data_IF_991407172703
#
_entry.id   IF_991407172703
#
_cell.length_a   1.000
_cell.length_b   1.000
_cell.length_c   1.000
_cell.angle_alpha   90.00
_cell.angle_beta   90.00
_cell.angle_gamma   90.00
#
_symmetry.space_group_name_H-M   'P 1'
#
loop_
_entity.id
_entity.type
_entity.pdbx_description
1 polymer ?
#
# COMPACT_ATOMS: atom_id res chain seq x y z
N UNK A 1 -16.31 22.25 -11.95
CA UNK A 1 -17.34 21.04 -11.09
C UNK A 1 -16.74 22.31 -9.51
N UNK A 2 -18.22 23.28 -9.68
CA UNK A 2 -17.53 23.87 -7.94
C UNK A 2 -17.21 23.19 -6.42
N UNK A 3 -16.86 23.19 -5.72
CA UNK A 3 -16.90 22.03 -4.84
C UNK A 3 -18.09 23.03 -3.51
N UNK A 4 -19.44 22.37 -3.55
CA UNK A 4 -20.48 22.92 -2.76
C UNK A 4 -19.96 22.94 -1.26
N UNK A 5 -18.94 22.38 -0.63
CA UNK A 5 -18.63 22.23 0.55
C UNK A 5 -17.09 22.99 0.73
N UNK A 6 -17.33 24.07 1.95
CA UNK A 6 -15.58 25.00 2.24
C UNK A 6 -14.89 24.03 3.10
N UNK A 7 -15.41 22.94 3.84
CA UNK A 7 -14.42 22.53 5.18
C UNK A 7 -12.96 21.86 3.86
N UNK A 8 -11.90 21.97 5.19
CA UNK A 8 -10.76 21.50 4.93
C UNK A 8 -10.90 19.96 4.36
N UNK A 9 -10.31 19.63 3.15
CA UNK A 9 -10.53 18.39 2.46
C UNK A 9 -10.11 17.18 3.76
N UNK A 10 -10.98 16.22 3.71
CA UNK A 10 -10.71 14.82 4.29
C UNK A 10 -9.59 14.34 3.66
N UNK A 11 -8.16 14.34 4.34
CA UNK A 11 -6.71 13.24 3.73
C UNK A 11 -7.09 12.30 4.92
N UNK A 12 -6.48 11.18 4.33
CA UNK A 12 -5.83 9.75 4.43
C UNK A 12 -7.00 8.92 3.82
N UNK A 13 -6.52 7.88 4.43
CA UNK A 13 -7.35 6.57 3.74
C UNK A 13 -8.98 6.71 4.44
N UNK A 14 -9.82 6.27 3.99
CA UNK A 14 -11.03 6.06 4.34
C UNK A 14 -11.61 4.49 3.55
N UNK A 15 -12.54 3.79 4.32
CA UNK A 15 -13.48 2.53 3.57
C UNK A 15 -14.29 3.01 2.54
N UNK A 16 -14.93 2.26 1.60
CA UNK A 16 -15.60 2.74 0.59
C UNK A 16 -16.94 2.18 1.01
N UNK A 17 -17.22 1.75 2.45
CA UNK A 17 -18.13 0.96 2.89
C UNK A 17 -19.04 -0.02 1.98
N UNK A 18 -18.49 -0.36 0.72
CA UNK A 18 -18.94 -1.60 -0.39
C UNK A 18 -18.10 -2.75 -0.73
N UNK A 19 -17.36 -2.40 0.27
CA UNK A 19 -16.05 -3.78 -0.06
C UNK A 19 -15.81 -4.63 1.00
N UNK A 20 -15.31 -6.03 1.03
CA UNK A 20 -15.02 -6.74 2.02
C UNK A 20 -13.52 -6.10 2.54
N UNK A 21 -12.89 -5.40 1.54
CA UNK A 21 -11.08 -4.99 1.91
C UNK A 21 -11.73 -3.89 2.86
N UNK A 22 -12.72 -3.43 3.17
CA UNK A 22 -12.47 -2.30 3.97
C UNK A 22 -11.91 -2.64 5.63
N UNK A 23 -12.62 -3.90 5.95
CA UNK A 23 -12.43 -4.67 6.71
C UNK A 23 -11.11 -4.71 7.77
N UNK A 24 -9.83 -4.54 6.20
CA UNK A 24 -8.49 -4.39 6.74
C UNK A 24 -8.18 -2.82 6.79
N UNK A 25 -9.09 -2.10 6.30
CA UNK A 25 -7.94 -0.87 6.30
C UNK A 25 -8.32 -0.03 7.64
N UNK A 26 -6.33 0.78 7.29
CA UNK A 26 -6.15 1.56 8.77
C UNK A 26 -6.81 2.82 8.30
N UNK A 27 -7.83 3.33 9.05
CA UNK A 27 -8.10 4.76 8.59
C UNK A 27 -7.09 6.10 8.95
N UNK A 28 -6.97 6.74 8.55
CA UNK A 28 -6.75 8.31 9.24
C UNK A 28 -5.84 9.08 8.14
N UNK A 29 -5.59 10.04 8.83
CA UNK A 29 -4.81 10.92 8.10
C UNK A 29 -2.71 10.87 8.50
N UNK A 30 -3.09 9.86 8.79
CA UNK A 30 -1.45 9.43 8.93
C UNK A 30 -0.77 7.85 8.92
N UNK A 31 0.38 7.86 8.68
CA UNK A 31 1.02 6.48 8.75
C UNK A 31 1.94 6.43 9.96
N UNK A 32 2.09 5.67 10.60
CA UNK A 32 3.20 5.16 11.74
C UNK A 32 4.18 4.48 11.24
N UNK A 33 5.85 5.44 11.03
CA UNK A 33 6.80 4.83 10.54
C UNK A 33 6.75 3.17 11.65
N UNK A 34 6.92 2.08 10.75
CA UNK A 34 7.09 0.49 12.03
C UNK A 34 8.04 0.51 12.65
N UNK A 35 9.07 0.82 12.25
CA UNK A 35 10.48 0.93 13.39
C UNK A 35 10.92 1.76 14.61
N UNK A 36 10.71 3.62 13.73
CA UNK A 36 11.08 4.71 14.61
C UNK A 36 9.43 5.17 15.24
N UNK A 37 8.04 5.12 14.96
CA UNK A 37 6.90 5.10 15.63
C UNK A 37 7.03 6.43 15.54
N UNK A 38 7.67 6.87 14.57
CA UNK A 38 6.94 8.61 14.19
C UNK A 38 5.84 8.63 13.06
N UNK A 39 5.40 9.79 13.17
CA UNK A 39 4.14 10.15 12.43
C UNK A 39 4.06 10.76 10.96
N UNK A 40 4.01 10.21 10.09
CA UNK A 40 4.08 10.77 8.88
C UNK A 40 2.68 11.14 8.35
N UNK A 41 3.05 12.39 7.74
CA UNK A 41 1.10 12.85 7.67
C UNK A 41 1.16 12.51 5.91
N UNK A 42 0.06 12.43 5.70
CA UNK A 42 -1.22 12.00 4.64
C UNK A 42 -0.96 13.00 3.59
N UNK A 43 -1.25 13.68 2.49
CA UNK A 43 -1.25 14.77 1.56
C UNK A 43 -2.56 14.29 0.89
N UNK A 44 -3.71 13.28 0.86
CA UNK A 44 -4.29 12.87 -0.03
C UNK A 44 -5.84 12.46 0.11
N UNK A 45 -6.38 12.35 -0.68
CA UNK A 45 -7.97 11.35 0.03
C UNK A 45 -7.49 10.52 -0.91
N UNK A 46 -8.02 9.17 -0.11
CA UNK A 46 -7.94 7.64 -0.63
C UNK A 46 -8.91 6.68 0.10
N UNK A 47 -9.63 5.97 -0.67
CA UNK A 47 -10.35 4.60 -0.59
C UNK A 47 -9.98 3.33 -1.19
N UNK A 48 -10.73 2.40 -0.99
CA UNK A 48 -10.52 0.75 -2.11
C UNK A 48 -11.02 1.58 -3.30
N UNK A 49 -11.11 2.39 -3.47
CA UNK A 49 -11.48 2.53 -4.96
C UNK A 49 -10.79 3.67 -6.15
N UNK A 50 -9.62 3.96 -5.26
CA UNK A 50 -8.78 4.67 -5.67
C UNK A 50 -7.61 4.08 -6.12
N UNK A 51 -7.14 4.51 -7.23
CA UNK A 51 -6.03 4.18 -8.60
C UNK A 51 -4.86 4.93 -8.55
N UNK A 52 -3.55 4.64 -9.14
CA UNK A 52 -2.66 4.94 -9.19
C UNK A 52 -2.02 5.32 -7.56
N UNK A 53 -1.57 4.56 -7.03
CA UNK A 53 -1.27 4.39 -5.78
C UNK A 53 -0.18 3.68 -5.51
N UNK A 54 0.67 4.39 -4.59
CA UNK A 54 1.39 3.00 -3.53
C UNK A 54 0.74 3.15 -2.17
N UNK A 55 1.15 1.69 -1.62
CA UNK A 55 0.25 1.47 -0.67
C UNK A 55 1.26 0.46 0.32
N UNK A 56 0.55 0.27 1.71
CA UNK A 56 1.21 -0.58 2.80
C UNK A 56 0.65 -1.72 2.94
N UNK A 57 1.24 -2.63 3.36
CA UNK A 57 0.19 -3.45 4.13
C UNK A 57 1.36 -3.69 4.95
N UNK A 58 0.17 -4.20 6.52
CA UNK A 58 1.49 -4.27 7.79
C UNK A 58 0.85 -5.41 8.20
N UNK A 59 1.58 -6.18 8.83
CA UNK A 59 1.53 -7.43 9.53
C UNK A 59 1.16 -7.25 11.05
N UNK A 60 0.42 -8.14 11.28
CA UNK A 60 0.18 -8.26 13.04
C UNK A 60 1.83 -8.25 13.75
N UNK A 61 2.97 -8.79 12.86
CA UNK A 61 4.20 -8.40 14.02
C UNK A 61 4.93 -7.27 13.57
N UNK A 62 4.85 -6.30 13.34
CA UNK A 62 4.99 -4.77 12.82
C UNK A 62 5.82 -4.66 11.32
N UNK A 63 5.94 -5.28 10.81
CA UNK A 63 6.47 -6.00 9.40
C UNK A 63 5.18 -5.19 8.35
N UNK A 64 5.96 -4.39 7.69
CA UNK A 64 5.32 -3.78 6.64
C UNK A 64 5.88 -4.09 4.95
N UNK A 65 4.81 -4.34 4.25
CA UNK A 65 4.93 -4.16 2.68
C UNK A 65 4.69 -3.04 2.12
N UNK A 66 5.17 -2.38 1.18
CA UNK A 66 5.29 -1.37 0.07
C UNK A 66 4.94 -1.79 -1.33
N UNK A 67 3.71 -1.79 -1.46
CA UNK A 67 3.51 -1.98 -3.23
C UNK A 67 2.84 -0.64 -3.87
N UNK A 68 2.81 -0.68 -5.68
CA UNK A 68 2.05 0.45 -6.46
C UNK A 68 1.23 -0.40 -6.84
N UNK A 69 -0.23 0.48 -7.86
CA UNK A 69 -0.72 0.03 -8.39
C UNK A 69 -1.66 0.90 -9.23
N UNK A 70 -1.43 0.69 -10.60
CA UNK A 70 -2.67 1.48 -11.05
C UNK A 70 -3.82 1.51 -11.22
N UNK A 71 -4.03 -0.19 -11.12
CA UNK A 71 -5.51 -0.06 -10.62
C UNK A 71 -6.27 0.04 -9.06
N UNK A 72 -7.38 -0.36 -8.94
CA UNK A 72 -7.90 0.13 -7.87
C UNK A 72 -7.52 -0.29 -7.22
N UNK A 73 -7.68 -0.19 -5.29
CA UNK A 73 -6.86 -0.84 -4.28
C UNK A 73 -7.19 -1.58 -3.86
N UNK A 74 -8.75 -1.81 -4.02
CA UNK A 74 -9.49 -3.06 -3.60
C UNK A 74 -9.17 -4.12 -4.54
N UNK A 75 -9.01 -4.76 -6.01
CA UNK A 75 -8.49 -5.26 -6.64
C UNK A 75 -7.23 -6.15 -6.22
N UNK A 76 -5.95 -5.30 -5.99
CA UNK A 76 -4.84 -5.34 -5.22
C UNK A 76 -4.92 -6.09 -3.79
N UNK A 77 -6.34 -5.66 -3.09
CA UNK A 77 -5.72 -6.28 -1.42
C UNK A 77 -6.64 -7.59 -1.99
N UNK A 78 -7.97 -7.64 -2.97
CA UNK A 78 -8.29 -9.12 -2.93
C UNK A 78 -7.22 -9.98 -3.50
N UNK A 79 -6.22 -9.27 -4.71
CA UNK A 79 -5.07 -10.74 -4.57
C UNK A 79 -4.18 -11.31 -3.42
N UNK A 80 -3.36 -9.72 -2.76
CA UNK A 80 -2.60 -10.44 -1.76
C UNK A 80 -3.72 -12.10 -0.56
N UNK A 81 -5.24 -11.23 -0.50
CA UNK A 81 -5.89 -12.19 -0.02
C UNK A 81 -5.99 -13.38 -0.14
N UNK A 82 -5.76 -13.53 -1.91
CA UNK A 82 -6.01 -14.71 -2.61
C UNK A 82 -4.49 -15.57 -2.38
N UNK A 83 -3.67 -14.92 -2.53
CA UNK A 83 -2.03 -15.62 -2.57
C UNK A 83 -1.83 -16.12 -0.96
N UNK A 84 -1.95 -15.08 -0.01
CA UNK A 84 -2.18 -15.98 1.41
C UNK A 84 -3.10 -17.02 1.63
N UNK A 85 -4.28 -17.06 1.11
CA UNK A 85 -5.87 -17.87 1.28
C UNK A 85 -4.83 -19.53 0.72
N UNK A 86 -4.32 -18.92 -0.48
CA UNK A 86 -3.71 -20.56 -1.48
C UNK A 86 -2.58 -20.61 -1.22
N UNK A 87 -1.96 -19.95 -0.59
CA UNK A 87 -0.12 -20.28 -0.82
C UNK A 87 0.66 -21.73 -1.27
N UNK A 88 1.00 -21.78 -2.01
CA UNK A 88 2.08 -22.93 -2.67
C UNK A 88 3.27 -22.36 -2.88
N UNK A 89 4.53 -23.00 -2.45
CA UNK A 89 5.58 -22.67 -2.35
C UNK A 89 5.95 -23.24 -4.13
N UNK A 90 6.81 -22.29 -4.90
CA UNK A 90 7.11 -22.41 -5.95
C UNK A 90 5.93 -22.03 -7.19
N UNK A 91 5.08 -21.40 -6.72
CA UNK A 91 3.80 -20.51 -7.89
C UNK A 91 3.63 -19.26 -7.69
N UNK A 92 2.85 -18.96 -8.41
CA UNK A 92 2.24 -17.20 -8.43
C UNK A 92 1.81 -16.96 -7.41
N UNK A 93 1.73 -17.55 -6.43
CA UNK A 93 1.05 -16.91 -4.65
C UNK A 93 2.16 -17.22 -3.90
N UNK A 94 3.37 -17.86 -4.23
CA UNK A 94 4.66 -17.61 -3.33
C UNK A 94 5.22 -15.87 -3.41
N UNK A 95 4.53 -15.51 -3.23
CA UNK A 95 4.78 -13.96 -3.11
C UNK A 95 5.31 -13.61 -1.47
N UNK A 96 6.18 -12.26 -1.27
CA UNK A 96 6.97 -12.14 -0.13
C UNK A 96 6.13 -12.13 0.65
N UNK A 97 4.80 -11.71 0.90
CA UNK A 97 3.56 -11.85 1.68
C UNK A 97 2.96 -12.75 2.05
N UNK A 98 2.67 -13.65 1.21
CA UNK A 98 2.07 -14.95 1.14
C UNK A 98 2.89 -15.62 2.09
N UNK A 99 4.04 -16.13 1.42
CA UNK A 99 5.61 -16.54 2.05
C UNK A 99 5.19 -16.63 3.80
N UNK A 100 5.33 -15.46 4.59
CA UNK A 100 5.98 -15.01 5.68
C UNK A 100 4.42 -15.09 6.29
N UNK A 101 3.29 -14.77 5.61
CA UNK A 101 1.94 -14.77 6.72
C UNK A 101 2.13 -16.29 6.76
N UNK A 102 2.67 -17.07 5.86
CA UNK A 102 2.58 -18.94 5.96
C UNK A 102 3.57 -19.34 7.18
N UNK A 103 4.95 -18.77 6.80
CA UNK A 103 5.97 -18.81 7.87
C UNK A 103 5.59 -18.69 9.52
N UNK A 104 5.34 -17.12 9.35
CA UNK A 104 4.84 -16.70 10.81
C UNK A 104 3.47 -17.30 10.83
N UNK A 105 2.40 -18.01 10.64
CA UNK A 105 1.05 -18.46 10.55
C UNK A 105 0.48 -17.72 11.02
N UNK A 106 0.23 -16.42 10.18
CA UNK A 106 -0.49 -15.41 10.36
C UNK A 106 -1.73 -15.71 8.44
N UNK A 107 -2.74 -14.64 9.32
CA UNK A 107 -3.55 -14.45 7.74
C UNK A 107 -4.15 -13.89 7.36
N UNK A 108 -4.73 -13.76 6.54
CA UNK A 108 -5.19 -12.60 5.64
C UNK A 108 -6.18 -11.68 6.05
N UNK A 109 -6.70 -11.78 7.51
CA UNK A 109 -7.71 -11.14 8.27
C UNK A 109 -7.02 -10.37 9.26
N UNK A 110 -5.91 -11.06 9.54
CA UNK A 110 -4.56 -10.00 10.09
C UNK A 110 -4.07 -8.69 9.62
N UNK A 111 -3.89 -8.87 8.21
CA UNK A 111 -3.15 -7.81 7.48
C UNK A 111 -4.46 -6.84 7.55
N UNK A 112 -3.43 -5.39 8.02
CA UNK A 112 -4.09 -4.20 7.54
C UNK A 112 -3.62 -3.40 6.19
N UNK A 113 -4.86 -2.77 5.86
CA UNK A 113 -3.98 -1.99 4.55
C UNK A 113 -3.91 -0.43 4.72
N UNK A 114 -3.34 0.50 4.43
CA UNK A 114 -3.21 1.92 4.18
C UNK A 114 -2.60 2.23 2.76
N UNK A 115 -3.35 3.53 2.63
CA UNK A 115 -3.19 4.06 1.18
C UNK A 115 -1.40 5.47 1.54
N UNK A 116 -0.78 5.07 1.14
CA UNK A 116 0.92 6.00 1.30
C UNK A 116 0.57 7.42 0.29
N UNK A 117 0.44 7.44 -1.08
CA UNK A 117 0.27 8.34 -2.03
C UNK A 117 -0.55 8.13 -2.77
N UNK A 118 -1.19 8.95 -3.26
CA UNK A 118 -2.03 8.35 -5.01
C UNK A 118 -1.11 9.81 -5.75
N UNK A 119 -0.97 8.80 -7.05
CA UNK A 119 0.09 9.67 -7.84
C UNK A 119 -0.91 10.32 -8.87
N UNK A 120 -0.77 11.73 -8.81
CA UNK A 120 -0.95 12.32 -9.99
C UNK A 120 -0.92 12.42 -10.98
N UNK A 121 -1.71 12.72 -12.18
CA UNK A 121 -0.99 13.65 -13.78
C UNK A 121 -0.40 14.53 -13.87
N UNK A 122 1.14 14.37 -13.85
CA UNK A 122 1.88 15.69 -14.06
C UNK A 122 1.09 16.77 -15.20
N UNK A 123 0.82 17.92 -14.82
CA UNK A 123 0.81 19.05 -15.76
C UNK A 123 1.17 19.14 -16.87
N UNK A 124 2.85 18.77 -16.73
CA UNK A 124 3.63 19.14 -17.95
C UNK A 124 3.99 17.67 -18.97
N UNK A 125 3.06 16.84 -18.41
CA UNK A 125 3.28 15.35 -19.08
C UNK A 125 4.26 14.61 -18.27
N UNK A 126 4.19 13.61 -18.84
CA UNK A 126 5.73 12.83 -18.03
C UNK A 126 4.86 10.99 -17.96
N UNK A 127 5.65 9.70 -17.59
CA UNK A 127 5.24 8.45 -17.67
C UNK A 127 5.06 8.40 -15.98
N UNK A 128 3.58 8.62 -15.98
CA UNK A 128 2.68 7.96 -14.59
C UNK A 128 3.54 6.47 -14.11
N UNK A 129 3.65 5.73 -14.78
CA UNK A 129 4.04 4.41 -14.31
C UNK A 129 5.13 4.55 -13.54
N UNK A 130 6.20 5.29 -14.20
CA UNK A 130 7.76 5.49 -14.34
C UNK A 130 7.55 6.72 -12.55
N UNK A 131 6.71 7.48 -12.82
CA UNK A 131 6.76 8.53 -11.02
C UNK A 131 6.18 6.98 -10.50
N UNK A 132 5.34 6.59 -10.38
CA UNK A 132 4.55 5.21 -9.61
C UNK A 132 5.75 4.35 -9.07
N UNK A 133 6.78 4.22 -9.45
CA UNK A 133 7.77 3.26 -9.45
C UNK A 133 8.80 3.66 -8.48
N UNK A 134 9.10 5.56 -8.86
CA UNK A 134 9.94 6.31 -7.86
C UNK A 134 8.98 6.21 -6.83
N UNK A 135 7.95 6.60 -6.56
CA UNK A 135 6.95 7.07 -5.49
C UNK A 135 7.13 5.14 -4.44
N UNK A 136 6.87 4.24 -5.23
CA UNK A 136 7.33 3.03 -4.78
C UNK A 136 8.97 3.19 -3.73
N UNK A 137 9.57 3.41 -4.98
CA UNK A 137 10.92 2.93 -4.16
C UNK A 137 11.38 4.15 -3.03
N UNK A 138 11.01 5.17 -3.44
CA UNK A 138 11.06 6.24 -2.17
C UNK A 138 10.19 6.18 -0.81
N UNK A 139 9.27 5.01 -0.82
CA UNK A 139 8.49 4.52 0.35
C UNK A 139 8.50 3.18 1.07
N UNK A 140 9.73 2.28 0.09
CA UNK A 140 10.14 1.29 0.79
C UNK A 140 11.12 2.15 1.34
N UNK A 141 12.53 2.65 1.17
CA UNK A 141 13.20 3.33 2.01
C UNK A 141 12.70 4.13 2.80
N UNK A 142 11.68 4.84 2.92
CA UNK A 142 10.89 5.86 3.77
C UNK A 142 10.68 4.50 5.25
N UNK A 143 9.80 3.66 4.43
CA UNK A 143 9.34 3.04 5.56
C UNK A 143 10.07 1.48 6.39
N UNK A 144 11.67 1.68 5.71
CA UNK A 144 12.58 0.31 6.04
C UNK A 144 11.66 -0.97 5.75
N UNK A 145 10.93 -0.98 4.33
CA UNK A 145 9.93 -1.88 4.06
C UNK A 145 10.76 -3.26 3.44
N UNK A 146 12.01 -2.96 3.34
CA UNK A 146 13.30 -4.18 2.91
C UNK A 146 13.30 -5.56 4.05
N UNK A 147 13.56 -6.75 3.52
CA UNK A 147 13.96 -8.00 4.17
C UNK A 147 15.40 -7.07 4.89
N UNK A 148 15.68 -7.67 6.05
CA UNK A 148 14.91 -8.86 7.15
C UNK A 148 13.97 -7.78 8.21
N UNK A 149 13.86 -6.12 7.97
CA UNK A 149 12.96 -5.22 9.04
C UNK A 149 11.92 -5.48 8.93
N UNK A 150 11.06 -5.13 6.95
CA UNK A 150 9.87 -5.32 6.59
C UNK A 150 9.56 -6.84 5.53
N UNK A 151 9.23 -6.82 4.40
CA UNK A 151 8.44 -7.61 3.70
C UNK A 151 8.91 -7.46 2.49
N UNK A 152 9.66 -6.49 2.09
CA UNK A 152 9.58 -6.31 0.62
C UNK A 152 11.44 -6.95 0.05
N UNK A 153 11.51 -8.13 -0.80
CA UNK A 153 12.51 -8.76 -1.18
C UNK A 153 13.25 -8.15 -2.17
N UNK A 154 12.62 -7.34 -3.04
CA UNK A 154 13.31 -6.46 -3.62
C UNK A 154 12.82 -5.36 -3.82
N UNK A 155 13.33 -4.28 -4.61
CA UNK A 155 12.55 -3.01 -4.75
C UNK A 155 13.31 -2.44 -6.21
N UNK A 156 12.85 -2.24 -7.06
CA UNK A 156 13.75 -1.70 -8.65
C UNK A 156 13.30 -0.53 -9.11
N UNK A 157 15.03 -0.45 -8.79
CA UNK A 157 15.29 1.35 -8.59
C UNK A 157 15.27 1.21 -10.29
N UNK A 158 14.90 1.22 -10.90
CA UNK A 158 15.14 1.81 -12.30
C UNK A 158 16.03 3.29 -12.61
N UNK A 159 17.19 3.26 -13.08
CA UNK A 159 17.82 4.06 -13.05
C UNK A 159 17.34 5.16 -14.78
N UNK A 160 16.52 6.05 -14.67
CA UNK A 160 16.09 7.09 -15.26
C UNK A 160 16.69 8.47 -14.97
N UNK A 161 18.16 8.46 -15.15
CA UNK A 161 19.50 9.39 -15.31
C UNK A 161 19.20 9.83 -16.57
#
# INVERSE_FOLDING_TARGET
>A
MEKIFKGKPNLGTFPCLGCVCCSSIIKGVVVQHPTKGNRIPLRHYATCNTQWVVYMLKCPCGKVYVGQSSREVKAIIKEHRGDIKNFKLNTYTDTSVSRHCNECRHNMSQLKWQVLEVVQTPQRGGNKKNILLQKEALWIKKLCAMVPQGLNDQWIVVSYL
#
